data_IF_693882073581
#
_entry.id   IF_693882073581
#
_cell.length_a   1.000
_cell.length_b   1.000
_cell.length_c   1.000
_cell.angle_alpha   90.00
_cell.angle_beta   90.00
_cell.angle_gamma   90.00
#
_symmetry.space_group_name_H-M   'P 1'
#
loop_
_entity.id
_entity.type
_entity.pdbx_description
1 polymer ?
#
# COMPACT_ATOMS: atom_id res chain seq x y z
N UNK A 1 -17.60 5.37 19.20
CA UNK A 1 -16.21 6.20 18.67
C UNK A 1 -16.43 6.17 16.93
N UNK A 2 -17.04 6.91 16.35
CA UNK A 2 -16.87 6.63 14.65
C UNK A 2 -15.62 6.95 14.48
N UNK A 3 -14.87 6.22 13.74
CA UNK A 3 -13.20 6.45 12.96
C UNK A 3 -14.22 6.67 11.87
N UNK A 4 -14.61 8.33 11.43
CA UNK A 4 -14.21 9.16 10.29
C UNK A 4 -13.50 8.50 9.17
N UNK A 5 -13.82 7.85 8.23
CA UNK A 5 -12.71 7.50 7.44
C UNK A 5 -12.75 8.18 6.93
N UNK A 6 -11.96 9.27 6.65
CA UNK A 6 -11.06 10.39 6.00
C UNK A 6 -10.56 10.22 4.91
N UNK A 7 -10.72 8.49 4.85
CA UNK A 7 -9.93 8.25 3.10
C UNK A 7 -10.98 8.68 1.90
N UNK A 8 -10.43 9.22 0.96
CA UNK A 8 -11.12 9.03 -0.40
C UNK A 8 -11.76 7.73 -0.91
N UNK A 9 -13.57 7.68 -1.09
CA UNK A 9 -13.97 6.43 -2.08
C UNK A 9 -12.94 6.13 -3.03
N UNK A 10 -12.44 4.90 -3.31
CA UNK A 10 -11.89 4.63 -4.55
C UNK A 10 -12.50 4.49 -5.94
N UNK A 11 -13.88 5.00 -6.01
CA UNK A 11 -14.71 5.20 -7.03
C UNK A 11 -14.67 6.81 -7.37
N UNK A 12 -14.20 7.81 -6.25
CA UNK A 12 -13.75 9.08 -7.24
C UNK A 12 -13.00 8.89 -7.68
N UNK A 13 -11.86 8.36 -7.57
CA UNK A 13 -10.67 8.65 -8.43
C UNK A 13 -10.39 7.32 -9.83
N UNK A 14 -10.51 8.98 -10.69
CA UNK A 14 -10.41 8.30 -12.43
C UNK A 14 -8.93 7.71 -12.53
N UNK A 15 -9.21 6.71 -12.64
CA UNK A 15 -7.94 5.67 -13.08
C UNK A 15 -8.16 5.06 -13.99
N UNK A 16 -7.01 5.72 -15.02
CA UNK A 16 -6.91 4.99 -16.53
C UNK A 16 -6.29 3.75 -16.32
N UNK A 17 -6.49 2.51 -16.91
CA UNK A 17 -5.88 1.33 -17.47
C UNK A 17 -4.34 1.73 -17.76
N UNK A 18 -3.36 0.79 -16.96
CA UNK A 18 -1.76 1.73 -17.36
C UNK A 18 -1.93 1.31 -19.23
N UNK A 19 -0.97 2.14 -19.75
CA UNK A 19 -0.44 1.66 -21.49
C UNK A 19 0.58 2.31 -21.89
N UNK A 20 1.11 2.14 -22.68
CA UNK A 20 2.35 2.51 -23.09
C UNK A 20 2.94 4.15 -23.07
N UNK A 21 1.81 5.03 -23.22
CA UNK A 21 1.85 6.48 -23.04
C UNK A 21 1.32 7.23 -22.03
N UNK A 22 0.87 6.62 -20.97
CA UNK A 22 0.37 7.04 -19.99
C UNK A 22 1.34 6.88 -18.60
N UNK A 23 1.71 6.16 -18.99
CA UNK A 23 2.45 5.54 -17.55
C UNK A 23 2.96 7.04 -16.39
N UNK A 24 2.99 8.31 -16.73
CA UNK A 24 3.63 9.17 -15.86
C UNK A 24 2.23 9.37 -14.73
N UNK A 25 1.23 9.49 -15.82
CA UNK A 25 0.05 10.39 -14.96
C UNK A 25 -0.65 8.84 -14.52
N UNK A 26 -0.37 7.79 -14.72
CA UNK A 26 -0.61 6.55 -14.14
C UNK A 26 0.18 6.64 -12.81
N UNK A 27 1.47 6.82 -12.62
CA UNK A 27 2.03 6.50 -11.45
C UNK A 27 1.82 7.59 -10.31
N UNK A 28 1.33 8.81 -10.98
CA UNK A 28 1.12 9.96 -9.88
C UNK A 28 0.04 9.86 -9.47
N UNK A 29 -1.24 8.86 -10.23
CA UNK A 29 -2.41 8.59 -9.38
C UNK A 29 -2.33 7.47 -8.36
N UNK A 30 -1.89 6.94 -8.53
CA UNK A 30 -1.45 5.56 -7.90
C UNK A 30 -0.83 5.57 -6.88
N UNK A 31 0.52 6.76 -6.87
CA UNK A 31 1.63 7.36 -5.55
C UNK A 31 0.05 8.38 -4.69
N UNK A 32 -0.49 9.09 -5.45
CA UNK A 32 -1.72 9.68 -4.34
C UNK A 32 -2.59 9.14 -3.75
N UNK A 33 -3.09 8.16 -4.75
CA UNK A 33 -4.14 7.08 -3.90
C UNK A 33 -3.55 6.34 -2.62
N UNK A 34 -2.12 5.77 -2.73
CA UNK A 34 -1.58 4.83 -1.61
C UNK A 34 -0.93 6.31 -0.69
N UNK A 35 -0.49 7.23 -0.65
CA UNK A 35 -0.49 8.41 -0.43
C UNK A 35 -1.79 8.18 1.06
N UNK A 36 -3.12 8.62 0.51
CA UNK A 36 -3.79 8.75 1.20
C UNK A 36 -4.59 7.70 1.83
N UNK A 37 -3.72 6.41 2.03
CA UNK A 37 -4.20 5.39 2.51
C UNK A 37 -2.69 4.98 3.62
N UNK A 38 -1.89 5.92 3.30
CA UNK A 38 -0.40 5.95 4.41
C UNK A 38 0.13 4.19 3.56
N UNK A 39 0.18 3.80 2.71
CA UNK A 39 0.47 2.90 2.29
C UNK A 39 2.05 3.40 1.02
N UNK A 40 2.22 4.35 1.08
CA UNK A 40 3.25 4.79 -0.35
C UNK A 40 4.48 4.34 0.50
N UNK A 41 4.76 4.06 1.76
CA UNK A 41 6.14 3.90 2.01
C UNK A 41 6.42 1.96 1.42
N UNK A 42 5.45 1.52 1.31
CA UNK A 42 5.57 -0.37 0.93
C UNK A 42 5.64 -0.13 -0.60
N UNK A 43 5.67 1.36 -1.55
CA UNK A 43 6.31 0.61 -2.66
C UNK A 43 7.80 1.44 -3.19
N UNK A 44 8.10 2.53 -2.54
CA UNK A 44 9.19 3.48 -2.78
C UNK A 44 9.93 2.89 -1.31
N UNK A 45 9.89 1.86 -1.00
CA UNK A 45 10.74 1.22 -0.09
C UNK A 45 11.03 2.17 1.19
N UNK A 46 10.54 2.88 1.33
CA UNK A 46 10.51 4.02 2.95
C UNK A 46 10.13 3.04 4.26
N UNK A 47 9.54 2.07 3.90
CA UNK A 47 8.80 1.11 5.25
C UNK A 47 9.57 -0.22 4.53
N UNK A 48 10.84 -0.38 5.20
CA UNK A 48 11.46 -1.90 4.50
C UNK A 48 10.94 -2.74 5.52
N UNK A 49 10.92 -4.05 4.75
CA UNK A 49 10.52 -5.30 5.61
C UNK A 49 10.86 -5.52 6.84
N UNK A 50 10.18 -5.40 8.46
CA UNK A 50 11.36 -5.84 9.02
C UNK A 50 12.34 -7.04 9.56
N UNK A 51 13.58 -6.93 9.71
CA UNK A 51 14.24 -8.49 9.96
C UNK A 51 13.95 -8.21 11.64
N UNK A 52 14.15 -9.73 11.98
CA UNK A 52 14.28 -10.05 13.35
C UNK A 52 16.18 -9.53 13.51
N UNK A 53 16.20 -9.29 14.80
CA UNK A 53 17.75 -9.63 15.52
C UNK A 53 18.12 -11.14 15.42
N UNK A 54 17.45 -12.14 16.13
CA UNK A 54 17.80 -13.40 15.96
C UNK A 54 16.51 -14.20 15.36
N UNK A 55 16.75 -14.78 14.19
CA UNK A 55 16.01 -15.50 13.08
C UNK A 55 15.15 -16.95 14.02
N UNK A 56 15.98 -17.28 14.78
CA UNK A 56 15.29 -18.47 15.62
C UNK A 56 14.45 -18.60 16.99
N UNK A 57 14.81 -16.95 17.24
CA UNK A 57 13.74 -17.03 18.25
C UNK A 57 13.59 -15.09 18.31
N UNK A 58 12.41 -15.07 17.24
CA UNK A 58 12.08 -13.93 17.30
C UNK A 58 11.26 -13.26 18.42
N UNK A 59 11.33 -11.86 19.24
CA UNK A 59 10.45 -11.31 20.22
C UNK A 59 8.54 -11.17 19.54
N UNK A 60 8.07 -10.91 20.45
CA UNK A 60 6.95 -10.71 20.37
C UNK A 60 7.09 -8.96 19.27
N UNK A 61 7.19 -8.59 19.74
CA UNK A 61 7.35 -6.97 19.28
C UNK A 61 7.90 -6.78 17.81
N UNK A 62 8.77 -7.97 17.72
CA UNK A 62 9.72 -8.07 15.95
C UNK A 62 8.55 -8.72 15.42
N UNK A 63 7.23 -10.04 15.79
CA UNK A 63 7.07 -10.71 14.83
C UNK A 63 5.71 -9.70 14.90
N UNK A 64 5.06 -9.29 15.94
CA UNK A 64 4.03 -7.91 15.51
C UNK A 64 4.44 -7.00 14.21
N UNK A 65 5.67 -6.41 14.55
CA UNK A 65 5.98 -5.54 13.26
C UNK A 65 5.90 -5.80 12.32
N UNK A 66 6.65 -7.09 12.01
CA UNK A 66 6.44 -8.23 10.59
C UNK A 66 5.16 -8.28 10.36
N UNK A 67 4.34 -8.56 11.39
CA UNK A 67 2.74 -9.44 10.56
C UNK A 67 2.01 -8.16 10.36
N UNK A 68 2.24 -6.98 11.01
CA UNK A 68 1.75 -5.59 10.17
C UNK A 68 2.15 -5.31 8.91
N UNK A 69 3.79 -5.21 9.10
CA UNK A 69 4.22 -4.95 7.77
C UNK A 69 3.22 -5.25 6.56
N UNK A 70 3.59 -7.18 6.74
CA UNK A 70 2.69 -7.93 5.71
C UNK A 70 1.97 -7.78 5.52
N UNK A 71 0.41 -7.04 6.20
CA UNK A 71 -0.76 -7.07 6.29
C UNK A 71 -0.89 -5.64 5.31
N UNK A 72 -0.49 -4.94 5.80
CA UNK A 72 -0.47 -3.43 4.79
C UNK A 72 0.18 -3.44 3.27
N UNK A 73 1.15 -4.39 3.16
CA UNK A 73 2.18 -5.06 1.84
C UNK A 73 0.93 -5.43 1.21
N UNK A 74 0.13 -6.27 2.01
CA UNK A 74 -1.00 -7.15 1.44
C UNK A 74 -2.13 -6.48 0.90
N UNK A 75 -2.67 -5.53 1.67
CA UNK A 75 -3.51 -4.08 1.34
C UNK A 75 -2.62 -3.49 0.17
N UNK A 76 -1.49 -3.03 0.11
CA UNK A 76 -0.75 -2.04 -0.67
C UNK A 76 -0.78 -2.90 -2.28
N UNK A 77 -0.67 -3.83 -2.13
CA UNK A 77 -0.50 -5.02 -3.67
C UNK A 77 -1.89 -5.24 -3.78
N UNK A 78 -3.41 -5.80 -3.01
CA UNK A 78 -4.32 -5.15 -3.33
C UNK A 78 -5.28 -4.15 -3.85
N UNK A 79 -4.71 -3.22 -3.44
CA UNK A 79 -5.00 -2.10 -4.05
C UNK A 79 -4.41 -1.68 -5.01
N UNK A 80 -3.36 -2.03 -5.93
CA UNK A 80 -2.94 -1.74 -7.23
C UNK A 80 -3.21 -2.67 -7.84
N UNK A 81 -3.66 -4.02 -7.82
CA UNK A 81 -4.48 -4.88 -9.04
C UNK A 81 -5.95 -4.48 -8.81
N UNK A 82 -6.90 -3.87 -7.69
CA UNK A 82 -8.14 -3.76 -7.97
C UNK A 82 -7.68 -2.08 -8.75
N UNK A 83 -6.99 -0.97 -8.60
CA UNK A 83 -6.76 -0.34 -9.90
C UNK A 83 -6.50 -0.11 -10.89
N UNK A 84 -5.93 -1.51 -11.30
CA UNK A 84 -5.48 -2.48 -12.50
C UNK A 84 -6.93 -3.43 -12.54
N UNK A 85 -7.88 -3.72 -12.18
CA UNK A 85 -8.74 -4.94 -12.55
C UNK A 85 -9.98 -3.66 -12.72
N UNK A 86 -10.28 -2.61 -12.41
CA UNK A 86 -11.37 -2.00 -12.39
C UNK A 86 -11.23 -0.68 -13.93
N UNK A 87 -10.30 -1.10 -14.89
CA UNK A 87 -9.95 -0.58 -15.99
C UNK A 87 -9.92 -1.21 -16.92
#
# INVERSE_FOLDING_TARGET
MLESSGQTPLSLYKIEPLRDNNWIPWKIKIKAILNDRGLEGHIDGAKPRPVFVDAEHPTEPEQAALDKWQSDDRKTQTMIKLLLILT
#
